data_IF_126788529170
#
_entry.id   IF_126788529170
#
_cell.length_a   1.000
_cell.length_b   1.000
_cell.length_c   1.000
_cell.angle_alpha   90.00
_cell.angle_beta   90.00
_cell.angle_gamma   90.00
#
_symmetry.space_group_name_H-M   'P 1'
#
loop_
_entity.id
_entity.type
_entity.pdbx_description
1 polymer ?
#
# COMPACT_ATOMS: atom_id res chain seq x y z
N UNK A 1 10.01 7.13 14.31
CA UNK A 1 10.16 7.84 12.90
C UNK A 1 9.44 7.66 11.81
N UNK A 2 9.04 8.37 11.15
CA UNK A 2 8.35 8.10 9.78
C UNK A 2 8.80 7.45 8.65
N UNK A 3 9.90 7.57 8.48
CA UNK A 3 11.06 6.19 8.04
C UNK A 3 10.37 5.00 8.48
N UNK A 4 10.42 4.53 9.20
CA UNK A 4 10.49 3.24 10.10
C UNK A 4 9.23 2.64 9.76
N UNK A 5 8.18 3.97 10.80
CA UNK A 5 6.53 3.51 10.26
C UNK A 5 6.66 2.98 8.70
N UNK A 6 6.96 4.01 8.13
CA UNK A 6 6.57 3.63 6.23
C UNK A 6 7.16 2.30 5.86
N UNK A 7 8.78 1.92 6.43
CA UNK A 7 8.86 0.42 6.39
C UNK A 7 8.47 -0.66 6.92
N UNK A 8 7.95 -0.52 8.52
CA UNK A 8 7.04 -1.62 8.40
C UNK A 8 5.83 -1.81 7.80
N UNK A 9 5.11 -0.76 7.66
CA UNK A 9 4.25 -1.26 6.86
C UNK A 9 4.23 -1.61 5.31
N UNK A 10 5.10 -1.03 4.33
CA UNK A 10 5.68 -1.62 3.34
C UNK A 10 6.27 -3.20 3.49
N UNK A 11 6.83 -3.88 4.68
CA UNK A 11 7.31 -4.78 4.80
C UNK A 11 6.30 -6.00 5.49
N UNK A 12 5.22 -5.69 6.14
CA UNK A 12 4.27 -6.37 7.03
C UNK A 12 2.90 -6.38 5.74
N UNK A 13 2.74 -5.63 5.00
CA UNK A 13 1.59 -5.59 4.05
C UNK A 13 2.08 -5.78 2.58
N UNK A 14 2.72 -6.07 2.10
CA UNK A 14 3.95 -6.45 0.74
C UNK A 14 4.33 -8.22 0.51
N UNK A 15 4.24 -8.64 -0.33
CA UNK A 15 5.29 -9.40 -0.64
C UNK A 15 6.51 -9.02 -0.77
N UNK A 16 7.72 -9.85 0.52
CA UNK A 16 9.20 -9.21 0.41
C UNK A 16 9.77 -8.83 -0.31
N UNK A 17 9.78 -9.91 -1.74
CA UNK A 17 10.62 -9.70 -2.54
C UNK A 17 10.04 -8.65 -3.43
N UNK A 18 8.84 -8.06 -3.43
CA UNK A 18 8.45 -7.21 -4.61
C UNK A 18 8.66 -6.07 -4.29
N UNK A 19 9.29 -5.21 -4.82
CA UNK A 19 9.81 -3.25 -4.36
C UNK A 19 8.66 -2.62 -4.85
N UNK A 20 8.19 -2.87 -6.49
CA UNK A 20 6.60 -2.50 -6.45
C UNK A 20 5.52 -2.43 -6.19
N UNK A 21 5.65 -3.52 -5.50
CA UNK A 21 4.16 -3.57 -3.78
C UNK A 21 4.69 -3.25 -3.09
N UNK A 22 6.03 -2.70 -2.10
CA UNK A 22 6.37 -1.76 -1.46
C UNK A 22 6.05 -0.24 -1.13
N UNK A 23 6.34 0.04 -2.97
CA UNK A 23 6.21 1.13 -3.28
C UNK A 23 4.60 1.38 -3.36
N UNK A 24 3.91 0.33 -3.59
CA UNK A 24 2.24 0.78 -3.95
C UNK A 24 1.38 1.20 -2.70
N UNK A 25 2.11 -0.24 -1.89
CA UNK A 25 1.84 -0.03 -0.22
C UNK A 25 1.86 1.98 0.51
N UNK A 26 3.16 1.79 0.07
CA UNK A 26 3.64 3.01 0.53
C UNK A 26 3.54 4.32 -0.26
N UNK A 27 2.35 4.27 -1.36
CA UNK A 27 1.94 4.93 -1.73
C UNK A 27 0.28 5.53 -1.23
N UNK A 28 -0.12 3.81 -1.08
CA UNK A 28 -1.34 4.45 -0.47
C UNK A 28 -0.86 5.05 0.86
N UNK A 29 -0.18 4.72 2.03
CA UNK A 29 -0.10 5.14 3.04
C UNK A 29 -0.04 6.94 2.75
N UNK A 30 0.78 7.32 1.41
CA UNK A 30 1.21 9.09 1.53
C UNK A 30 -0.01 9.10 0.49
N UNK A 31 -0.79 8.58 0.03
CA UNK A 31 -2.39 9.12 -0.27
C UNK A 31 -3.42 9.59 0.57
N UNK A 32 -3.19 8.49 1.64
CA UNK A 32 -3.92 8.62 3.06
C UNK A 32 -3.32 9.57 3.97
N UNK A 33 -2.18 9.85 4.10
CA UNK A 33 -1.64 11.20 4.74
C UNK A 33 -2.20 12.82 3.84
N UNK A 34 -2.42 12.84 2.59
CA UNK A 34 -2.68 14.02 2.01
C UNK A 34 -4.22 14.20 1.80
N UNK A 35 -4.57 13.45 2.73
CA UNK A 35 -6.62 12.76 2.91
C UNK A 35 -6.97 13.44 3.90
N UNK A 36 -7.65 14.88 3.95
CA UNK A 36 -8.65 14.68 5.28
C UNK A 36 -9.28 13.62 5.93
N UNK A 37 -9.55 13.20 5.44
CA UNK A 37 -10.27 11.87 5.71
C UNK A 37 -9.22 10.63 7.11
N UNK A 38 -8.01 11.25 6.88
CA UNK A 38 -6.67 10.50 7.77
C UNK A 38 -6.10 11.05 8.43
N UNK A 39 -5.49 10.47 9.44
CA UNK A 39 -4.50 11.11 9.72
C UNK A 39 -3.37 11.96 9.22
N UNK A 40 -2.74 13.25 9.46
CA UNK A 40 -1.87 13.46 8.53
C UNK A 40 -0.36 13.67 9.12
N UNK A 41 0.25 12.39 9.49
CA UNK A 41 1.21 11.92 9.46
C UNK A 41 1.38 10.16 8.93
N UNK A 42 2.66 9.88 8.62
CA UNK A 42 2.76 8.44 7.85
C UNK A 42 2.81 7.40 9.49
N UNK A 43 3.15 7.88 10.34
CA UNK A 43 3.14 6.60 11.77
C UNK A 43 1.36 6.93 12.37
N UNK A 44 0.88 8.39 11.84
CA UNK A 44 -0.67 8.47 12.61
C UNK A 44 -1.12 7.53 11.49
N UNK A 45 -1.19 7.24 9.93
CA UNK A 45 -2.19 6.36 9.40
C UNK A 45 -1.52 5.06 9.45
N UNK A 46 -0.08 4.56 9.48
CA UNK A 46 0.28 2.99 9.80
C UNK A 46 -0.27 2.75 10.96
N UNK A 47 -0.02 3.36 12.15
CA UNK A 47 -1.20 3.16 13.91
C UNK A 47 -2.54 2.86 13.89
N UNK A 48 -3.11 3.31 12.76
CA UNK A 48 -4.32 3.26 12.58
C UNK A 48 -4.90 1.49 12.81
N UNK A 49 -5.85 1.65 13.99
CA UNK A 49 -6.41 0.52 14.47
C UNK A 49 -7.20 -0.45 13.28
N UNK A 50 -6.68 -1.56 13.33
CA UNK A 50 -6.92 -2.61 12.28
C UNK A 50 -6.71 -2.20 10.77
N UNK A 51 -6.16 -1.24 9.90
CA UNK A 51 -5.95 -0.94 9.11
C UNK A 51 -4.83 -1.09 8.08
N UNK A 52 -3.71 -2.37 9.41
CA UNK A 52 -2.36 -3.03 8.48
C UNK A 52 -2.25 -4.06 9.89
N UNK A 53 -1.36 -4.86 9.12
CA UNK A 53 -1.20 -6.11 9.52
C UNK A 53 -1.24 -6.36 11.38
N UNK A 54 -1.77 -7.14 12.07
CA UNK A 54 -1.36 -7.38 13.55
C UNK A 54 -0.08 -7.21 13.88
N UNK A 55 0.67 -6.58 14.51
CA UNK A 55 1.97 -5.88 15.06
C UNK A 55 2.36 -5.15 14.12
N UNK A 56 2.00 -4.40 13.49
CA UNK A 56 2.72 -3.89 12.03
C UNK A 56 3.79 -3.10 13.29
N UNK A 57 3.47 -1.88 14.06
CA UNK A 57 4.38 -1.16 14.99
C UNK A 57 4.80 -1.93 15.85
N UNK A 58 4.75 -3.25 16.58
CA UNK A 58 5.49 -4.19 17.41
C UNK A 58 5.88 -4.99 17.26
N UNK A 59 5.80 -5.74 15.88
CA UNK A 59 6.79 -7.17 15.62
C UNK A 59 8.01 -7.06 14.95
N UNK A 60 9.45 -7.32 15.33
CA UNK A 60 10.36 -6.92 14.86
C UNK A 60 10.86 -7.39 13.15
N UNK A 61 11.45 -6.78 12.48
CA UNK A 61 11.69 -6.60 10.73
C UNK A 61 13.26 -7.31 10.61
N UNK A 62 13.19 -8.43 11.20
CA UNK A 62 14.09 -9.09 11.48
C UNK A 62 15.30 -10.35 10.11
N UNK A 63 14.37 -10.33 9.14
CA UNK A 63 14.77 -11.13 7.62
C UNK A 63 15.26 -10.19 7.05
N UNK A 64 15.91 -11.30 6.01
CA UNK A 64 16.90 -10.31 4.98
C UNK A 64 16.33 -9.04 4.15
N UNK A 65 14.79 -9.32 3.66
CA UNK A 65 14.29 -8.18 3.25
C UNK A 65 13.79 -6.90 3.81
N UNK A 66 14.38 -6.99 5.16
CA UNK A 66 14.48 -5.37 6.03
C UNK A 66 15.06 -4.44 5.46
N UNK A 67 16.36 -4.81 4.37
CA UNK A 67 17.23 -3.04 3.92
C UNK A 67 15.92 -2.83 2.88
N UNK A 68 15.74 -3.70 2.37
CA UNK A 68 14.78 -3.18 0.71
C UNK A 68 13.69 -2.65 1.64
N UNK A 69 13.07 -3.20 2.60
CA UNK A 69 11.97 -2.51 2.80
C UNK A 69 12.33 -0.72 3.32
N UNK A 70 12.98 -0.63 3.81
CA UNK A 70 13.92 0.90 4.34
C UNK A 70 14.03 1.26 3.38
N UNK A 71 14.90 0.41 2.17
CA UNK A 71 15.32 1.38 1.31
C UNK A 71 14.37 1.70 -0.09
N UNK A 72 12.75 1.23 -0.48
CA UNK A 72 11.40 1.61 -0.71
C UNK A 72 11.11 2.48 -0.08
N UNK A 73 11.04 2.79 1.67
CA UNK A 73 10.20 3.24 2.38
C UNK A 73 11.50 5.01 2.08
N UNK A 74 12.24 4.94 2.09
CA UNK A 74 13.16 6.17 1.92
C UNK A 74 12.95 6.95 0.65
N UNK A 75 12.58 6.07 -0.43
CA UNK A 75 12.19 6.22 -2.15
C UNK A 75 10.85 7.09 -1.83
N UNK A 76 9.63 6.16 -1.02
CA UNK A 76 8.39 7.31 -1.16
C UNK A 76 8.54 8.19 -0.44
N UNK A 77 9.13 8.21 0.91
CA UNK A 77 9.13 9.63 1.55
C UNK A 77 10.10 10.64 0.96
N UNK A 78 10.97 10.33 -0.29
CA UNK A 78 11.72 11.41 -1.30
C UNK A 78 10.63 11.86 -2.18
N UNK A 79 9.41 11.05 -2.41
CA UNK A 79 8.52 11.54 -3.61
C UNK A 79 8.53 10.31 -4.75
N UNK A 80 8.95 9.08 -4.74
CA UNK A 80 8.47 8.18 -5.41
C UNK A 80 7.28 7.92 -5.32
N UNK A 81 6.40 7.31 -6.44
CA UNK A 81 5.46 6.67 -6.62
C UNK A 81 5.00 5.78 -7.75
N UNK A 82 4.36 4.75 -7.16
CA UNK A 82 3.66 3.41 -8.02
C UNK A 82 2.71 4.32 -9.25
N UNK A 83 3.25 3.98 -10.31
CA UNK A 83 2.02 4.74 -11.40
C UNK A 83 0.86 4.56 -11.70
N UNK A 84 0.60 3.35 -11.11
CA UNK A 84 -1.08 3.41 -11.32
C UNK A 84 -1.54 3.36 -9.87
N UNK A 85 -1.27 3.31 -8.53
CA UNK A 85 -1.57 4.23 -7.40
C UNK A 85 -1.91 5.51 -6.82
N UNK A 86 -1.92 6.28 -7.66
CA UNK A 86 -2.25 7.68 -7.81
C UNK A 86 -3.18 8.01 -6.69
N UNK A 87 -4.70 7.52 -6.97
CA UNK A 87 -5.61 7.92 -5.85
C UNK A 87 -6.25 6.87 -5.26
N UNK A 88 -5.48 5.57 -5.10
CA UNK A 88 -6.17 4.28 -4.43
C UNK A 88 -5.79 4.82 -3.14
N UNK A 89 -6.55 4.66 -1.83
CA UNK A 89 -6.12 4.65 -0.25
C UNK A 89 -6.38 3.59 0.35
N UNK A 90 -6.65 2.35 -0.28
CA UNK A 90 -7.02 0.89 -0.28
C UNK A 90 -6.31 -0.14 -0.91
N UNK A 91 -6.39 -1.31 -0.14
CA UNK A 91 -5.81 -2.13 -0.74
C UNK A 91 -6.12 -3.85 0.23
N UNK A 92 -6.23 -4.83 -0.90
CA UNK A 92 -6.34 -6.23 0.45
C UNK A 92 -5.36 -7.72 -0.18
N UNK A 93 -5.86 -8.40 -0.35
CA UNK A 93 -4.68 -9.39 -0.59
C UNK A 93 -5.51 -9.99 -1.75
N UNK A 94 -5.05 -9.73 -3.23
CA UNK A 94 -5.65 -10.15 -4.28
C UNK A 94 -6.20 -11.87 -4.30
N UNK A 95 -6.10 -12.40 -3.47
CA UNK A 95 -6.99 -13.73 -3.63
C UNK A 95 -8.33 -13.23 -2.52
N UNK A 96 -8.26 -12.24 -1.85
CA UNK A 96 -9.68 -12.19 -0.93
C UNK A 96 -10.55 -11.56 -1.85
N UNK A 97 -11.71 -12.57 -1.53
CA UNK A 97 -13.11 -11.42 -2.02
C UNK A 97 -13.90 -10.77 -1.81
N UNK A 98 -13.58 -9.80 -2.01
CA UNK A 98 -14.60 -8.63 -1.45
C UNK A 98 -15.67 -8.29 -2.12
N UNK A 99 -16.99 -8.18 -0.89
CA UNK A 99 -18.36 -8.67 -1.36
C UNK A 99 -18.69 -6.61 -1.25
N UNK A 100 -18.19 -5.37 -1.92
CA UNK A 100 -18.46 -4.26 -2.37
C UNK A 100 -18.78 -4.19 -3.78
N UNK A 101 -19.91 -2.86 -3.74
CA UNK A 101 -19.95 -2.68 -5.56
C UNK A 101 -19.23 -1.43 -5.29
N UNK A 102 -18.67 -0.78 -4.73
CA UNK A 102 -18.19 0.34 -4.71
C UNK A 102 -16.60 0.23 -5.13
N UNK A 103 -15.81 -0.76 -5.21
CA UNK A 103 -13.99 -0.79 -5.58
C UNK A 103 -14.06 -0.57 -6.88
N UNK A 104 -12.90 0.22 -7.03
CA UNK A 104 -12.48 0.59 -8.61
C UNK A 104 -11.25 0.06 -8.50
N UNK A 105 -10.79 -1.27 -8.92
CA UNK A 105 -9.38 -2.01 -8.82
C UNK A 105 -8.73 -1.24 -9.88
N UNK A 106 -7.15 -0.70 -9.57
CA UNK A 106 -6.11 0.23 -10.37
C UNK A 106 -4.89 -0.76 -10.49
N UNK A 107 -4.49 -1.55 -9.78
CA UNK A 107 -3.39 -1.97 -10.17
C UNK A 107 -3.52 -3.39 -9.20
N UNK A 108 -2.72 -4.85 -9.45
CA UNK A 108 -2.18 -5.82 -8.40
C UNK A 108 -1.06 -5.55 -8.61
N UNK A 109 -0.62 -5.83 -7.24
CA UNK A 109 1.13 -6.22 -7.20
C UNK A 109 1.21 -6.46 -5.91
N UNK A 110 2.76 -7.37 -5.59
CA UNK A 110 2.87 -7.10 -4.28
C UNK A 110 2.30 -8.23 -3.78
N UNK A 111 1.53 -9.23 -4.82
CA UNK A 111 0.12 -10.06 -3.86
C UNK A 111 -0.90 -9.07 -3.56
N UNK A 112 -1.23 -7.81 -3.56
CA UNK A 112 -2.27 -7.13 -3.41
C UNK A 112 -2.73 -6.24 -4.57
N UNK A 113 -4.11 -6.43 -4.06
CA UNK A 113 -4.76 -5.67 -5.30
C UNK A 113 -5.30 -4.15 -4.88
N UNK A 114 -4.75 -3.23 -5.52
CA UNK A 114 -4.97 -1.80 -5.15
C UNK A 114 -5.91 -1.04 -5.94
N UNK A 115 -7.07 -0.98 -4.75
CA UNK A 115 -8.01 0.20 -5.58
C UNK A 115 -8.78 1.56 -4.59
N UNK A 116 -9.61 2.69 -5.50
CA UNK A 116 -10.40 3.82 -5.21
C UNK A 116 -12.23 2.97 -4.64
N UNK A 117 -11.71 3.58 -3.75
CA UNK A 117 -14.03 3.66 -3.82
C UNK A 117 -14.08 4.78 -4.86
N UNK A 118 -15.35 4.21 -5.19
CA UNK A 118 -16.24 5.26 -6.29
C UNK A 118 -17.61 4.87 -5.83
N UNK A 119 -18.27 6.16 -6.76
CA UNK A 119 -20.05 5.80 -6.53
C UNK A 119 -20.29 4.32 -7.23
N UNK A 120 -20.88 3.69 -6.85
CA UNK A 120 -20.82 2.11 -7.84
C UNK A 120 -21.20 2.49 -9.41
N UNK A 121 -22.21 3.13 -9.91
CA UNK A 121 -21.86 3.59 -11.04
C UNK A 121 -21.16 4.02 -11.89
N UNK A 122 -19.76 4.27 -11.46
CA UNK A 122 -18.70 4.83 -12.02
C UNK A 122 -17.44 3.98 -11.77
N UNK A 123 -18.11 2.50 -11.33
CA UNK A 123 -16.94 1.53 -11.11
C UNK A 123 -16.87 0.84 -12.74
N UNK A 124 -15.75 0.75 -13.45
CA UNK A 124 -15.67 0.18 -14.41
C UNK A 124 -14.25 -0.98 -14.13
N UNK A 125 -13.77 -0.95 -13.29
CA UNK A 125 -12.75 -2.20 -13.20
C UNK A 125 -13.74 -2.90 -11.74
N UNK A 126 -14.71 -3.54 -11.43
CA UNK A 126 -15.10 -4.17 -10.79
C UNK A 126 -14.14 -5.41 -9.95
N UNK A 127 -13.25 -5.87 -10.75
CA UNK A 127 -12.13 -7.44 -9.89
C UNK A 127 -11.12 -6.52 -9.95
N UNK A 128 -10.44 -7.51 -8.86
CA UNK A 128 -8.88 -7.22 -9.14
C UNK A 128 -8.41 -7.88 -10.61
N UNK A 129 -7.02 -7.02 -10.90
CA UNK A 129 -6.69 -7.11 -12.12
C UNK A 129 -5.28 -8.31 -11.72
N UNK A 130 -5.26 -8.91 -12.98
CA UNK A 130 -3.38 -9.68 -13.48
C UNK A 130 -2.81 -8.88 -12.51
N UNK A 131 -1.75 -9.56 -11.94
CA UNK A 131 -0.34 -9.09 -11.28
C UNK A 131 0.64 -8.38 -12.39
N UNK A 132 0.57 -6.98 -12.00
CA UNK A 132 1.38 -6.13 -12.74
C UNK A 132 2.95 -5.52 -11.94
N UNK A 133 3.87 -6.42 -12.53
CA UNK A 133 5.23 -5.79 -11.39
C UNK A 133 6.27 -5.30 -12.41
N UNK A 134 7.13 -4.20 -11.70
CA UNK A 134 8.42 -4.21 -12.46
C UNK A 134 8.15 -2.49 -12.69
N UNK A 135 6.81 -2.16 -12.73
CA UNK A 135 6.45 -0.79 -13.69
C UNK A 135 6.95 0.28 -12.62
N UNK A 136 7.24 0.39 -11.27
CA UNK A 136 7.95 1.81 -10.60
C UNK A 136 9.25 1.86 -10.94
N UNK A 137 9.55 3.22 -11.17
CA UNK A 137 10.47 3.61 -11.56
C UNK A 137 11.59 3.29 -10.66
N UNK A 138 13.13 3.06 -10.89
CA UNK A 138 14.70 2.72 -10.53
C UNK A 138 15.17 4.11 -10.25
#
# INVERSE_FOLDING_TARGET
DELECMARAMYFESNRSSRDGMIAVGNVVMNRVHSEAFPNTVCGVVGQPKQFAPGVMTKPMNDRSAPLARASALAVLQGERHPKVTRAKFFHAAWYKANYNNMHYVVTAGGNAFYEKRRPELVTTPNPLPPLEGITPH
#
